data_IF_261703784605
#
_entry.id   IF_261703784605
#
_cell.length_a   1.000
_cell.length_b   1.000
_cell.length_c   1.000
_cell.angle_alpha   90.00
_cell.angle_beta   90.00
_cell.angle_gamma   90.00
#
_symmetry.space_group_name_H-M   'P 1'
#
loop_
_entity.id
_entity.type
_entity.pdbx_description
1 polymer ?
#
# COMPACT_ATOMS: atom_id res chain seq x y z
N UNK A 1 -18.90 -27.11 -14.68
CA UNK A 1 -19.21 -27.66 -13.10
C UNK A 1 -20.41 -26.95 -12.69
N UNK A 2 -20.97 -27.93 -12.11
CA UNK A 2 -22.42 -26.85 -11.07
C UNK A 2 -22.13 -26.99 -9.61
N UNK A 3 -23.17 -26.09 -8.71
CA UNK A 3 -22.90 -25.90 -7.20
C UNK A 3 -22.13 -27.02 -6.86
N UNK A 4 -23.13 -27.60 -6.30
CA UNK A 4 -22.72 -29.28 -6.08
C UNK A 4 -21.47 -29.82 -6.02
N UNK A 5 -21.06 -29.46 -7.21
CA UNK A 5 -19.32 -30.15 -7.82
C UNK A 5 -18.35 -29.79 -7.29
N UNK A 6 -18.65 -27.95 -7.69
CA UNK A 6 -18.07 -26.99 -6.63
C UNK A 6 -18.06 -27.08 -5.12
N UNK A 7 -18.82 -27.32 -4.44
CA UNK A 7 -19.22 -27.64 -3.21
C UNK A 7 -17.91 -28.86 -2.64
N UNK A 8 -18.12 -29.80 -3.36
CA UNK A 8 -17.69 -31.00 -2.92
C UNK A 8 -15.94 -30.86 -3.35
N UNK A 9 -15.83 -30.29 -4.32
CA UNK A 9 -13.89 -30.07 -4.63
C UNK A 9 -13.52 -29.04 -3.56
N UNK A 10 -14.20 -27.92 -2.87
CA UNK A 10 -13.91 -26.97 -1.82
C UNK A 10 -13.71 -28.02 -0.73
N UNK A 11 -14.47 -28.79 -0.25
CA UNK A 11 -14.44 -29.48 1.34
C UNK A 11 -13.26 -30.66 0.82
N UNK A 12 -13.54 -31.11 -0.52
CA UNK A 12 -11.88 -31.55 -0.46
C UNK A 12 -10.63 -31.20 -0.44
N UNK A 13 -10.32 -30.41 -0.62
CA UNK A 13 -9.51 -28.86 -0.36
C UNK A 13 -9.09 -29.14 1.31
N UNK A 14 -10.26 -28.28 1.54
CA UNK A 14 -10.37 -28.45 2.81
C UNK A 14 -11.73 -28.34 3.77
N UNK A 15 -11.81 -29.13 4.60
CA UNK A 15 -12.76 -29.59 5.21
C UNK A 15 -13.46 -28.67 5.84
N UNK A 16 -14.51 -28.26 6.26
CA UNK A 16 -15.51 -27.32 7.86
C UNK A 16 -16.48 -28.03 7.73
N UNK A 17 -16.86 -27.50 9.31
CA UNK A 17 -18.41 -28.22 9.85
C UNK A 17 -18.93 -27.00 9.74
N UNK A 18 -18.31 -25.82 9.04
CA UNK A 18 -19.68 -24.76 9.08
C UNK A 18 -20.26 -24.68 7.77
N UNK A 19 -21.54 -24.28 7.98
CA UNK A 19 -22.25 -24.68 6.36
C UNK A 19 -22.46 -23.67 5.25
N UNK A 20 -21.97 -23.70 4.19
CA UNK A 20 -22.06 -22.61 3.42
C UNK A 20 -22.44 -22.82 1.74
N UNK A 21 -23.11 -22.02 1.16
CA UNK A 21 -24.04 -22.47 0.02
C UNK A 21 -23.09 -22.08 -0.99
N UNK A 22 -23.06 -22.87 -2.58
CA UNK A 22 -22.13 -22.29 -3.91
C UNK A 22 -23.36 -21.98 -4.71
N UNK A 23 -23.40 -20.40 -5.01
CA UNK A 23 -24.55 -20.12 -5.78
C UNK A 23 -23.60 -19.57 -7.19
N UNK A 24 -24.40 -20.63 -8.29
CA UNK A 24 -24.19 -19.54 -9.68
C UNK A 24 -24.88 -19.13 -10.20
N UNK A 25 -24.77 -17.58 -9.89
CA UNK A 25 -25.65 -16.52 -10.50
C UNK A 25 -25.89 -16.42 -11.82
N UNK A 26 -25.76 -17.18 -13.11
CA UNK A 26 -26.26 -17.22 -14.04
C UNK A 26 -25.97 -15.79 -14.83
N UNK A 27 -25.23 -15.00 -14.28
CA UNK A 27 -25.05 -13.52 -15.24
C UNK A 27 -23.73 -13.48 -15.19
N UNK A 28 -23.18 -12.52 -15.76
CA UNK A 28 -22.46 -11.99 -16.09
C UNK A 28 -22.11 -10.34 -15.37
N UNK A 29 -20.57 -10.36 -14.51
CA UNK A 29 -20.48 -9.03 -13.97
C UNK A 29 -18.78 -8.08 -14.14
N UNK A 30 -19.41 -7.02 -14.21
CA UNK A 30 -18.50 -6.16 -14.45
C UNK A 30 -17.69 -5.69 -13.63
N UNK A 31 -17.53 -5.94 -12.06
CA UNK A 31 -17.24 -5.51 -10.76
C UNK A 31 -16.62 -6.47 -10.68
N UNK A 32 -17.18 -7.83 -9.93
CA UNK A 32 -16.35 -9.10 -9.59
C UNK A 32 -16.78 -10.09 -10.30
N UNK A 33 -15.79 -11.13 -10.31
CA UNK A 33 -16.53 -12.43 -10.85
C UNK A 33 -16.86 -13.10 -9.47
N UNK A 34 -16.79 -13.13 -7.81
CA UNK A 34 -17.04 -13.75 -7.04
C UNK A 34 -17.48 -12.59 -6.01
N UNK A 35 -18.50 -13.13 -5.03
CA UNK A 35 -18.62 -12.46 -3.70
C UNK A 35 -19.13 -13.53 -2.65
N UNK A 36 -18.43 -13.59 -1.72
CA UNK A 36 -18.87 -14.42 -0.03
C UNK A 36 -20.14 -12.98 0.37
N UNK A 37 -20.82 -13.62 0.34
CA UNK A 37 -21.87 -13.20 1.64
C UNK A 37 -21.84 -13.59 3.36
N UNK A 38 -21.52 -13.10 4.38
CA UNK A 38 -20.79 -13.34 5.34
C UNK A 38 -22.29 -13.92 5.95
N UNK A 39 -23.24 -13.26 5.67
CA UNK A 39 -24.77 -13.02 6.57
C UNK A 39 -25.55 -14.64 5.98
N UNK A 40 -25.61 -14.50 4.93
CA UNK A 40 -26.10 -16.21 4.36
C UNK A 40 -25.50 -17.34 3.97
N UNK A 41 -23.73 -16.87 4.32
CA UNK A 41 -22.78 -17.96 3.99
C UNK A 41 -22.79 -18.35 2.74
N UNK A 42 -23.30 -17.58 1.64
CA UNK A 42 -23.30 -17.81 -0.04
C UNK A 42 -21.83 -16.98 -0.75
N UNK A 43 -21.33 -18.44 -1.02
CA UNK A 43 -20.27 -18.15 -2.35
C UNK A 43 -21.11 -18.27 -3.55
N UNK A 44 -20.99 -16.66 -3.73
CA UNK A 44 -21.97 -16.37 -5.10
C UNK A 44 -20.98 -16.10 -6.51
N UNK A 45 -20.78 -17.11 -7.53
CA UNK A 45 -20.24 -17.01 -8.54
C UNK A 45 -20.58 -16.52 -9.64
N UNK A 46 -20.28 -15.24 -10.30
CA UNK A 46 -20.66 -15.09 -11.74
C UNK A 46 -20.16 -15.89 -12.96
N UNK A 47 -20.60 -17.17 -13.11
CA UNK A 47 -20.06 -18.19 -14.12
C UNK A 47 -20.21 -17.79 -15.17
N UNK A 48 -20.30 -16.69 -15.59
CA UNK A 48 -20.61 -16.57 -17.32
C UNK A 48 -19.29 -15.63 -17.28
N UNK A 49 -18.57 -14.78 -16.24
CA UNK A 49 -17.47 -14.33 -16.61
C UNK A 49 -16.52 -15.51 -16.98
N UNK A 50 -16.35 -16.82 -16.86
CA UNK A 50 -15.47 -17.74 -16.45
C UNK A 50 -15.49 -18.74 -18.45
N UNK A 51 -14.17 -18.66 -18.80
CA UNK A 51 -13.99 -19.08 -20.11
C UNK A 51 -13.66 -20.72 -19.77
N UNK A 52 -12.82 -21.24 -17.99
CA UNK A 52 -12.74 -22.57 -17.86
C UNK A 52 -13.34 -23.12 -16.52
N UNK A 53 -13.45 -24.26 -16.42
CA UNK A 53 -13.04 -24.99 -15.23
C UNK A 53 -12.46 -24.15 -14.14
N UNK A 54 -11.00 -24.05 -14.61
CA UNK A 54 -10.06 -23.60 -13.57
C UNK A 54 -9.79 -22.41 -13.78
N UNK A 55 -10.53 -21.63 -13.92
CA UNK A 55 -11.03 -20.10 -14.14
C UNK A 55 -11.67 -19.85 -12.62
N UNK A 56 -12.89 -20.73 -12.90
CA UNK A 56 -14.38 -20.99 -12.02
C UNK A 56 -13.40 -21.28 -10.73
N UNK A 57 -12.62 -22.38 -10.65
CA UNK A 57 -12.17 -23.09 -9.17
C UNK A 57 -11.18 -22.02 -8.84
N UNK A 58 -10.23 -20.87 -9.59
CA UNK A 58 -9.71 -20.18 -8.58
C UNK A 58 -10.56 -18.82 -7.87
N UNK A 59 -12.06 -18.25 -8.38
CA UNK A 59 -12.33 -17.46 -8.14
C UNK A 59 -13.31 -18.41 -6.57
N UNK A 60 -13.69 -19.21 -6.80
CA UNK A 60 -14.43 -20.61 -6.14
C UNK A 60 -13.39 -20.74 -4.45
N UNK A 61 -12.61 -21.13 -4.45
CA UNK A 61 -11.11 -21.56 -3.64
C UNK A 61 -11.13 -19.67 -2.80
N UNK A 62 -11.14 -18.34 -3.85
CA UNK A 62 -10.88 -17.31 -2.97
C UNK A 62 -12.44 -16.87 -2.08
N UNK A 63 -13.14 -17.27 -2.68
CA UNK A 63 -14.75 -16.86 -1.69
C UNK A 63 -14.81 -17.95 -0.67
N UNK A 64 -13.99 -18.95 -1.04
CA UNK A 64 -13.91 -20.24 0.18
C UNK A 64 -13.08 -19.85 1.10
N UNK A 65 -12.09 -18.80 0.80
CA UNK A 65 -11.09 -18.44 1.88
C UNK A 65 -11.64 -17.41 2.82
N UNK A 66 -12.54 -16.55 2.27
CA UNK A 66 -13.19 -15.84 2.92
C UNK A 66 -14.27 -16.35 3.66
N UNK A 67 -15.12 -17.56 3.23
CA UNK A 67 -15.56 -18.06 4.51
C UNK A 67 -15.06 -18.81 5.88
N UNK A 68 -14.00 -19.82 5.38
CA UNK A 68 -12.89 -20.08 5.83
C UNK A 68 -12.24 -18.99 7.34
N UNK A 69 -12.27 -18.00 6.69
CA UNK A 69 -11.65 -16.54 7.71
C UNK A 69 -12.66 -16.21 8.68
N UNK A 70 -13.65 -15.95 7.87
CA UNK A 70 -14.97 -15.26 8.79
C UNK A 70 -15.10 -16.52 9.72
N UNK A 71 -15.73 -17.63 9.63
CA UNK A 71 -16.31 -18.80 10.38
C UNK A 71 -14.98 -18.99 11.54
N UNK A 72 -13.83 -19.19 11.19
CA UNK A 72 -12.80 -19.20 12.32
C UNK A 72 -12.70 -18.42 13.22
N UNK A 73 -13.06 -16.97 12.57
CA UNK A 73 -12.20 -15.68 13.88
C UNK A 73 -13.58 -15.28 14.56
N UNK A 74 -13.32 -15.49 16.22
CA UNK A 74 -14.07 -15.11 17.31
C UNK A 74 -14.77 -13.71 16.88
N UNK A 75 -13.38 -12.34 16.64
CA UNK A 75 -13.80 -11.59 16.30
C UNK A 75 -14.02 -10.75 15.15
N UNK A 76 -15.25 -9.93 14.95
CA UNK A 76 -15.85 -9.19 13.73
C UNK A 76 -14.26 -8.90 12.82
N UNK A 77 -14.33 -9.32 11.37
CA UNK A 77 -13.42 -8.97 10.35
C UNK A 77 -14.00 -7.86 9.96
N UNK A 78 -13.01 -7.01 10.06
CA UNK A 78 -12.70 -5.61 9.07
C UNK A 78 -13.04 -5.56 8.23
N UNK A 79 -13.52 -4.13 7.90
CA UNK A 79 -13.37 -3.80 6.31
C UNK A 79 -12.72 -4.04 4.96
N UNK A 80 -11.24 -4.31 6.17
CA UNK A 80 -10.11 -4.69 5.07
C UNK A 80 -9.93 -6.31 5.22
N UNK A 81 -10.72 -7.23 3.98
CA UNK A 81 -10.59 -8.18 4.59
C UNK A 81 -9.57 -9.09 3.79
N UNK A 82 -8.49 -8.50 3.04
CA UNK A 82 -7.67 -9.02 1.78
C UNK A 82 -6.38 -8.82 3.11
N UNK A 83 -5.96 -9.30 3.65
CA UNK A 83 -5.56 -9.17 4.57
C UNK A 83 -4.18 -10.30 4.70
N UNK A 84 -2.90 -9.90 4.87
CA UNK A 84 -1.55 -11.17 5.06
C UNK A 84 -2.25 -12.08 5.04
N UNK A 85 -2.91 -12.64 5.96
CA UNK A 85 -3.59 -13.78 6.77
C UNK A 85 -4.55 -14.69 5.79
N UNK A 86 -5.28 -13.49 5.35
CA UNK A 86 -6.55 -13.67 3.76
C UNK A 86 -5.46 -14.26 3.09
N UNK A 87 -4.42 -13.44 2.69
CA UNK A 87 -3.21 -14.13 1.30
C UNK A 87 -2.95 -15.56 1.66
N UNK A 88 -2.38 -15.71 3.10
CA UNK A 88 -1.60 -17.41 2.96
C UNK A 88 -2.37 -18.29 3.34
N UNK A 89 -3.88 -18.18 3.60
CA UNK A 89 -4.66 -18.88 3.51
C UNK A 89 -5.10 -19.07 2.64
N UNK A 90 -5.78 -18.33 1.64
CA UNK A 90 -6.25 -18.32 -0.15
C UNK A 90 -4.79 -19.53 -0.75
N UNK A 91 -3.40 -18.24 -0.60
CA UNK A 91 -2.05 -20.03 -0.93
C UNK A 91 -2.08 -20.76 -0.47
N UNK A 92 -2.42 -21.41 0.32
CA UNK A 92 -2.62 -22.61 1.30
C UNK A 92 -3.63 -23.60 0.64
N UNK A 93 -4.65 -23.15 0.73
CA UNK A 93 -5.83 -23.75 -0.50
C UNK A 93 -5.45 -24.08 -1.98
N UNK A 94 -4.86 -22.89 -2.40
CA UNK A 94 -4.50 -23.22 -4.05
C UNK A 94 -3.54 -24.22 -4.05
N UNK A 95 -2.32 -24.06 -3.31
CA UNK A 95 -1.44 -25.40 -3.04
C UNK A 95 -1.70 -26.57 -2.52
N UNK A 96 -3.00 -26.83 -1.83
CA UNK A 96 -3.80 -28.10 -1.73
C UNK A 96 -4.63 -28.41 -2.72
N UNK A 97 -5.04 -27.32 -3.78
CA UNK A 97 -5.82 -27.73 -4.31
C UNK A 97 -5.16 -28.35 -5.73
N UNK A 98 -4.04 -27.77 -6.08
CA UNK A 98 -2.96 -27.94 -6.91
C UNK A 98 -2.28 -29.99 -7.02
N UNK A 99 -2.07 -30.15 -5.30
CA UNK A 99 -1.81 -31.30 -5.00
C UNK A 99 -3.02 -32.18 -5.12
N UNK A 100 -4.53 -32.01 -4.68
CA UNK A 100 -5.08 -32.79 -5.40
C UNK A 100 -5.63 -32.96 -6.90
N UNK A 101 -5.19 -32.03 -7.70
CA UNK A 101 -5.55 -32.22 -9.20
C UNK A 101 -6.67 -31.40 -9.17
N UNK A 102 -7.47 -30.44 -8.78
CA UNK A 102 -8.94 -29.92 -8.43
C UNK A 102 -8.65 -28.28 -9.06
N UNK A 103 -7.93 -28.05 -9.23
CA UNK A 103 -7.19 -26.55 -9.43
C UNK A 103 -5.71 -26.85 -10.10
N UNK A 104 -5.03 -25.94 -11.62
CA UNK A 104 -3.91 -26.26 -12.07
C UNK A 104 -3.41 -24.80 -12.08
N UNK A 105 -2.21 -24.25 -11.90
CA UNK A 105 -1.43 -23.11 -11.29
C UNK A 105 -1.07 -22.49 -12.95
N UNK A 106 -1.93 -21.74 -14.14
CA UNK A 106 -1.82 -21.34 -15.23
C UNK A 106 -0.55 -20.82 -15.85
N UNK A 107 0.36 -20.48 -14.47
CA UNK A 107 1.51 -20.07 -15.17
C UNK A 107 2.95 -20.72 -15.26
N UNK A 108 2.19 -21.85 -14.55
CA UNK A 108 3.36 -22.90 -15.05
C UNK A 108 3.40 -23.67 -16.25
N UNK A 109 1.68 -23.76 -16.55
CA UNK A 109 1.32 -24.41 -18.69
C UNK A 109 1.52 -23.18 -19.61
N UNK A 110 1.98 -21.67 -19.09
CA UNK A 110 2.33 -20.91 -20.34
C UNK A 110 3.64 -20.82 -20.66
N UNK A 111 4.12 -21.03 -21.76
CA UNK A 111 5.64 -20.98 -22.12
C UNK A 111 5.88 -19.46 -22.16
N UNK A 112 4.99 -18.82 -22.65
CA UNK A 112 5.45 -17.40 -22.19
C UNK A 112 5.53 -16.80 -20.99
N UNK A 113 5.09 -17.49 -19.47
CA UNK A 113 4.91 -17.20 -18.58
C UNK A 113 6.58 -17.58 -17.50
N UNK A 114 6.65 -19.06 -18.67
CA UNK A 114 7.93 -19.54 -17.54
C UNK A 114 9.24 -18.94 -18.12
N UNK A 115 9.16 -18.56 -19.65
CA UNK A 115 10.22 -17.83 -20.09
C UNK A 115 10.62 -16.27 -19.57
N UNK A 116 9.47 -15.85 -18.97
CA UNK A 116 9.31 -14.37 -18.61
C UNK A 116 9.61 -14.77 -16.98
N UNK A 117 9.16 -15.01 -16.05
CA UNK A 117 9.33 -15.58 -15.11
C UNK A 117 10.95 -16.00 -14.46
N UNK A 118 11.36 -17.06 -15.68
CA UNK A 118 12.80 -17.42 -15.44
C UNK A 118 13.78 -16.15 -15.53
N UNK A 119 13.81 -15.00 -16.68
CA UNK A 119 14.38 -13.90 -16.89
C UNK A 119 14.48 -13.02 -16.13
N UNK A 120 12.77 -12.71 -15.03
CA UNK A 120 13.14 -11.81 -13.95
C UNK A 120 13.38 -12.17 -12.75
N UNK A 121 13.47 -13.92 -12.39
CA UNK A 121 14.33 -14.35 -11.10
C UNK A 121 15.99 -14.32 -11.99
N UNK A 122 16.17 -14.66 -12.65
CA UNK A 122 17.70 -14.47 -12.73
C UNK A 122 18.32 -13.26 -13.19
N UNK A 123 18.08 -12.74 -14.01
CA UNK A 123 18.19 -11.73 -14.43
C UNK A 123 18.52 -9.84 -13.45
N UNK A 124 16.79 -10.23 -12.84
CA UNK A 124 15.99 -9.17 -12.06
C UNK A 124 16.78 -9.75 -10.46
N UNK A 125 15.94 -10.54 -9.58
CA UNK A 125 15.58 -11.03 -8.02
C UNK A 125 16.79 -11.31 -7.94
N UNK A 126 17.72 -12.04 -8.57
CA UNK A 126 19.00 -12.92 -8.52
C UNK A 126 20.14 -12.02 -8.38
N UNK A 127 20.20 -11.24 -9.00
CA UNK A 127 21.16 -9.67 -9.14
C UNK A 127 21.02 -8.63 -7.93
N UNK A 128 19.84 -8.59 -8.37
CA UNK A 128 19.62 -7.80 -6.80
C UNK A 128 19.93 -8.14 -5.81
N UNK A 129 19.63 -9.23 -5.31
CA UNK A 129 19.80 -10.23 -4.03
C UNK A 129 21.51 -10.10 -3.95
N UNK A 130 22.11 -10.38 -4.95
CA UNK A 130 23.44 -10.55 -5.07
C UNK A 130 24.29 -8.80 -4.61
N UNK A 131 23.72 -8.01 -4.85
CA UNK A 131 24.30 -6.48 -5.29
C UNK A 131 23.72 -5.96 -3.73
N UNK A 132 22.62 -6.61 -2.93
CA UNK A 132 22.23 -5.96 -1.95
C UNK A 132 23.08 -6.46 -0.61
N UNK A 133 23.80 -8.05 -0.36
CA UNK A 133 24.93 -8.58 -0.36
C UNK A 133 25.84 -8.09 -0.56
N UNK A 134 26.45 -8.01 -1.64
CA UNK A 134 27.25 -6.98 -1.70
C UNK A 134 27.53 -5.38 -0.71
N UNK A 135 26.31 -4.75 -0.84
CA UNK A 135 26.47 -2.97 -0.10
C UNK A 135 26.37 -3.34 1.34
N UNK A 136 25.54 -4.78 1.86
CA UNK A 136 25.64 -5.18 3.26
C UNK A 136 27.54 -5.46 3.47
N UNK A 137 28.01 -5.97 2.89
CA UNK A 137 29.41 -5.97 3.13
C UNK A 137 30.16 -4.79 3.09
N UNK A 138 29.73 -3.52 2.31
CA UNK A 138 30.73 -2.43 2.22
C UNK A 138 29.74 -1.47 3.33
N UNK A 139 28.94 -1.90 3.80
CA UNK A 139 27.98 -1.04 4.91
C UNK A 139 29.30 -1.43 6.73
N UNK A 140 29.24 -2.70 6.15
CA UNK A 140 30.36 -3.29 7.53
C UNK A 140 31.98 -2.70 7.47
N UNK A 141 32.33 -2.67 6.67
CA UNK A 141 33.28 -1.77 6.19
C UNK A 141 33.29 -0.56 6.31
N UNK A 142 31.99 -0.03 6.02
CA UNK A 142 32.07 1.55 6.27
C UNK A 142 32.05 1.60 7.71
N UNK A 143 31.20 0.98 8.52
CA UNK A 143 31.22 0.63 9.99
C UNK A 143 32.47 0.69 10.69
N UNK A 144 33.28 -0.02 10.19
CA UNK A 144 34.84 -0.34 10.83
C UNK A 144 35.47 0.63 10.50
N UNK A 145 35.43 1.39 9.46
CA UNK A 145 36.14 2.52 8.81
C UNK A 145 35.01 3.93 10.01
N UNK A 146 34.91 3.74 10.17
CA UNK A 146 33.55 5.07 11.31
C UNK A 146 34.65 4.41 12.33
N UNK A 147 34.33 3.44 13.24
CA UNK A 147 35.02 3.19 14.59
C UNK A 147 36.65 3.54 14.33
N UNK A 148 37.14 2.86 13.55
CA UNK A 148 38.88 3.22 13.35
C UNK A 148 39.07 5.38 13.10
N UNK A 149 38.34 5.82 12.84
CA UNK A 149 38.44 7.01 12.72
C UNK A 149 37.91 8.16 14.18
N UNK A 150 36.71 7.32 14.73
CA UNK A 150 35.89 8.05 16.15
C UNK A 150 35.00 8.82 15.00
N UNK A 151 34.19 8.16 14.21
CA UNK A 151 33.15 9.02 13.04
C UNK A 151 32.04 7.70 13.52
N UNK A 152 30.51 9.25 13.47
CA UNK A 152 29.61 8.11 13.74
C UNK A 152 28.91 7.86 12.19
N UNK A 153 29.03 6.56 12.60
CA UNK A 153 28.26 5.38 11.12
C UNK A 153 26.75 5.97 10.62
N UNK A 154 26.09 6.79 11.72
CA UNK A 154 24.32 6.91 11.72
C UNK A 154 24.61 7.81 10.91
N UNK A 155 25.73 8.94 10.94
CA UNK A 155 25.63 10.05 10.15
C UNK A 155 26.29 10.04 8.86
N UNK A 156 27.23 8.76 8.74
CA UNK A 156 27.36 8.42 7.53
C UNK A 156 26.36 8.14 6.76
N UNK A 157 25.61 7.37 7.44
CA UNK A 157 24.05 6.54 6.57
C UNK A 157 23.29 7.48 6.24
N UNK A 158 22.96 8.70 7.13
CA UNK A 158 21.89 9.58 6.45
C UNK A 158 22.55 11.03 5.96
N UNK A 159 23.90 11.79 6.46
CA UNK A 159 24.42 12.97 5.35
C UNK A 159 24.70 12.46 4.18
N UNK A 160 25.77 11.28 4.13
CA UNK A 160 26.65 10.73 2.76
C UNK A 160 25.99 9.87 2.19
N UNK A 161 25.19 8.35 2.47
CA UNK A 161 24.87 7.94 1.56
C UNK A 161 23.75 7.84 1.86
N UNK A 162 22.42 8.53 2.57
CA UNK A 162 21.53 9.28 2.52
C UNK A 162 20.33 7.54 2.42
N UNK A 163 20.92 6.99 3.27
CA UNK A 163 20.48 5.27 3.27
C UNK A 163 19.45 5.65 4.98
N UNK A 164 18.06 5.31 4.86
CA UNK A 164 17.39 5.20 6.13
C UNK A 164 18.14 3.60 6.85
N UNK A 165 18.60 4.07 8.28
CA UNK A 165 19.37 3.26 9.28
C UNK A 165 18.36 2.15 9.05
N UNK A 166 17.61 1.92 9.33
CA UNK A 166 16.63 0.43 9.25
C UNK A 166 16.68 -0.03 8.53
N UNK A 167 16.88 0.48 6.98
CA UNK A 167 17.00 -0.13 5.52
C UNK A 167 18.88 -1.39 5.43
N UNK A 168 19.70 -0.01 6.32
CA UNK A 168 21.03 0.01 6.08
C UNK A 168 21.59 -1.77 7.11
N UNK A 169 20.77 -1.10 8.19
CA UNK A 169 20.92 -2.59 9.53
C UNK A 169 20.28 -3.87 8.75
N UNK A 170 19.27 -3.78 8.23
CA UNK A 170 18.49 -4.99 7.24
C UNK A 170 19.50 -5.46 6.16
N UNK A 171 19.97 -4.73 6.14
CA UNK A 171 21.31 -4.88 4.55
C UNK A 171 22.06 -5.66 5.22
N UNK A 172 22.82 -5.32 5.73
CA UNK A 172 24.11 -6.38 7.04
C UNK A 172 23.77 -6.89 7.32
N UNK A 173 22.76 -7.46 7.91
CA UNK A 173 21.58 -8.29 8.75
C UNK A 173 21.30 -9.41 7.31
N UNK A 174 20.72 -8.99 6.39
CA UNK A 174 21.07 -10.06 5.34
C UNK A 174 22.34 -10.76 4.59
N UNK A 175 23.74 -9.79 4.76
CA UNK A 175 24.83 -10.59 4.94
C UNK A 175 25.55 -11.35 5.41
N UNK A 176 25.43 -10.73 7.27
CA UNK A 176 25.60 -11.33 8.01
C UNK A 176 25.55 -12.88 8.30
N UNK A 177 23.52 -13.21 7.61
CA UNK A 177 22.92 -14.35 7.98
C UNK A 177 23.44 -15.36 6.55
N UNK A 178 24.30 -14.63 5.95
CA UNK A 178 24.50 -15.50 4.31
C UNK A 178 22.82 -15.82 3.73
N UNK A 179 22.18 -14.86 3.63
CA UNK A 179 20.77 -15.53 2.95
C UNK A 179 21.03 -15.46 1.39
N UNK A 180 20.42 -16.73 1.01
CA UNK A 180 20.28 -16.81 -0.32
C UNK A 180 20.06 -15.77 -1.43
N UNK A 181 20.47 -15.24 -2.48
CA UNK A 181 20.47 -13.96 -3.13
C UNK A 181 19.24 -14.37 -4.59
N UNK A 182 19.33 -15.83 -5.01
CA UNK A 182 18.12 -16.51 -5.51
C UNK A 182 16.72 -15.35 -4.83
N UNK A 183 16.72 -15.73 -4.01
CA UNK A 183 15.51 -15.33 -3.40
C UNK A 183 14.81 -13.99 -3.78
N UNK A 184 15.88 -13.30 -4.34
CA UNK A 184 15.80 -11.45 -4.39
C UNK A 184 15.75 -10.68 -3.24
N UNK A 185 15.74 -9.34 -3.24
CA UNK A 185 15.97 -8.80 -1.89
C UNK A 185 14.82 -8.96 -0.87
N UNK A 186 13.32 -8.59 -1.35
CA UNK A 186 12.41 -8.94 -0.23
C UNK A 186 12.14 -9.84 0.16
N UNK A 187 12.59 -11.13 -0.10
CA UNK A 187 12.13 -12.12 0.15
C UNK A 187 13.20 -12.28 1.81
N UNK A 188 14.38 -12.12 1.10
CA UNK A 188 15.70 -11.71 1.87
C UNK A 188 15.74 -11.28 3.60
N UNK A 189 14.99 -9.83 3.17
CA UNK A 189 14.75 -9.05 4.28
C UNK A 189 13.12 -9.63 5.27
N UNK A 190 12.53 -10.57 4.49
CA UNK A 190 11.40 -11.56 5.33
C UNK A 190 12.09 -12.39 5.98
N UNK A 191 13.57 -13.09 5.71
CA UNK A 191 14.03 -13.89 6.69
C UNK A 191 14.69 -13.57 7.71
N UNK A 192 15.78 -12.17 7.42
CA UNK A 192 16.45 -11.44 8.33
C UNK A 192 15.28 -11.67 10.12
N UNK A 193 14.19 -11.61 9.98
CA UNK A 193 13.22 -11.30 10.79
C UNK A 193 13.09 -12.93 11.54
N UNK A 194 13.44 -13.56 10.90
CA UNK A 194 13.45 -15.05 12.57
C UNK A 194 14.77 -15.33 12.49
N UNK A 195 14.35 -15.06 13.81
CA UNK A 195 15.71 -15.54 15.29
C UNK A 195 16.56 -16.54 14.98
N UNK A 196 15.40 -17.80 15.02
CA UNK A 196 16.46 -19.09 14.96
C UNK A 196 16.89 -19.59 13.50
N UNK A 197 18.34 -19.60 14.10
CA UNK A 197 18.81 -20.35 12.83
C UNK A 197 18.45 -21.57 11.79
N UNK A 198 17.51 -22.15 12.56
CA UNK A 198 17.22 -23.40 12.01
C UNK A 198 15.85 -23.20 11.52
N UNK A 199 15.30 -22.77 12.31
CA UNK A 199 13.80 -22.25 11.50
C UNK A 199 13.69 -21.18 9.86
N UNK A 200 14.82 -20.86 10.24
CA UNK A 200 15.45 -19.53 8.92
C UNK A 200 15.86 -19.98 7.90
N UNK A 201 16.26 -21.19 7.76
CA UNK A 201 17.06 -22.35 6.64
C UNK A 201 15.95 -23.09 6.18
N UNK A 202 14.91 -23.39 6.97
CA UNK A 202 13.46 -24.30 6.23
C UNK A 202 12.71 -23.21 5.94
N UNK A 203 12.80 -21.89 6.33
CA UNK A 203 11.82 -20.71 5.36
C UNK A 203 12.78 -20.60 4.34
N UNK A 204 13.90 -20.49 4.05
CA UNK A 204 14.56 -20.05 3.07
C UNK A 204 14.62 -21.74 2.08
N UNK A 205 14.72 -22.72 2.32
CA UNK A 205 13.75 -23.69 1.66
C UNK A 205 12.57 -23.65 1.12
N UNK A 206 11.65 -23.31 2.05
CA UNK A 206 10.70 -23.14 1.88
C UNK A 206 10.21 -22.06 0.36
N UNK A 207 10.84 -21.36 0.56
CA UNK A 207 11.07 -20.57 -0.73
C UNK A 207 11.45 -20.50 -1.65
N UNK A 208 12.40 -21.19 -1.50
CA UNK A 208 13.08 -22.05 -2.90
C UNK A 208 12.31 -22.64 -3.47
N UNK A 209 11.57 -23.38 -2.86
CA UNK A 209 10.86 -24.72 -3.38
C UNK A 209 9.70 -24.08 -3.75
N UNK A 210 9.29 -22.77 -3.99
CA UNK A 210 8.29 -21.78 -4.77
C UNK A 210 6.80 -21.59 -3.04
N UNK A 211 7.24 -21.91 -1.87
CA UNK A 211 6.67 -21.82 -1.37
C UNK A 211 6.01 -20.32 -1.37
N UNK A 212 4.64 -19.34 -1.55
CA UNK A 212 4.35 -18.29 -1.21
C UNK A 212 4.90 -17.62 -0.69
N UNK A 213 5.27 -16.19 -0.24
CA UNK A 213 5.80 -15.27 1.21
C UNK A 213 5.12 -15.17 1.82
N UNK A 214 3.76 -15.04 1.67
CA UNK A 214 2.41 -14.99 2.43
C UNK A 214 2.64 -16.51 3.36
N UNK A 215 2.35 -17.47 3.08
CA UNK A 215 2.70 -18.91 3.67
C UNK A 215 3.84 -18.94 4.65
N UNK A 216 4.86 -18.61 4.09
CA UNK A 216 6.63 -18.67 4.82
C UNK A 216 5.97 -17.71 5.96
N UNK A 217 5.61 -16.21 5.88
CA UNK A 217 5.24 -15.41 7.42
C UNK A 217 4.40 -15.51 8.04
N UNK A 218 3.19 -16.65 7.54
CA UNK A 218 2.40 -17.21 8.24
C UNK A 218 3.26 -18.80 9.12
N UNK A 219 3.40 -19.29 8.18
CA UNK A 219 4.25 -20.85 8.74
C UNK A 219 5.73 -20.52 9.92
N UNK A 220 6.45 -19.43 9.43
CA UNK A 220 7.78 -19.59 10.03
C UNK A 220 8.15 -18.06 10.89
N UNK A 221 7.13 -17.12 10.46
CA UNK A 221 6.82 -15.98 11.43
C UNK A 221 5.68 -15.72 11.79
N UNK A 222 4.97 -16.64 13.01
CA UNK A 222 3.95 -16.47 13.14
C UNK A 222 3.87 -15.19 14.57
N UNK A 223 2.95 -14.36 13.64
CA UNK A 223 2.39 -13.20 14.73
C UNK A 223 2.25 -13.47 15.89
N UNK A 224 2.51 -13.47 17.24
CA UNK A 224 3.25 -13.77 18.50
C UNK A 224 2.04 -13.59 19.24
N UNK A 225 0.72 -13.69 18.83
CA UNK A 225 -0.67 -13.81 19.48
C UNK A 225 -1.31 -14.72 18.53
N UNK A 226 -1.28 -15.77 17.61
CA UNK A 226 -2.03 -16.78 16.95
C UNK A 226 -2.21 -17.84 18.15
N UNK A 227 -2.86 -16.97 19.05
CA UNK A 227 -2.97 -17.85 20.81
C UNK A 227 -4.29 -18.99 20.17
N UNK A 228 -4.09 -19.87 21.13
CA UNK A 228 -5.07 -21.00 21.75
C UNK A 228 -5.75 -20.79 23.01
N UNK A 229 -5.91 -18.63 22.70
CA UNK A 229 -7.24 -17.98 23.52
C UNK A 229 -8.26 -18.47 23.70
N UNK A 230 -8.99 -18.60 24.86
CA UNK A 230 -10.07 -18.58 24.45
C UNK A 230 -10.59 -17.57 23.87
N UNK A 231 -12.03 -17.83 22.90
CA UNK A 231 -12.11 -16.81 22.17
C UNK A 231 -13.04 -15.52 23.04
N UNK A 232 -13.42 -16.01 23.76
CA UNK A 232 -14.11 -14.94 24.84
C UNK A 232 -12.82 -13.89 25.31
N UNK A 233 -11.47 -14.52 25.94
CA UNK A 233 -9.95 -13.60 26.35
C UNK A 233 -10.10 -12.72 24.85
N UNK A 234 -10.31 -13.46 23.88
CA UNK A 234 -9.65 -12.52 22.18
C UNK A 234 -11.25 -11.40 22.33
N UNK A 235 -11.87 -11.88 22.55
CA UNK A 235 -13.46 -10.61 22.10
C UNK A 235 -13.09 -9.69 23.14
N UNK A 236 -12.52 -9.78 24.33
CA UNK A 236 -12.29 -8.97 25.63
C UNK A 236 -10.86 -8.17 25.31
N UNK A 237 -9.80 -8.68 25.01
CA UNK A 237 -8.49 -8.13 24.44
C UNK A 237 -8.87 -6.50 23.27
N UNK A 238 -9.58 -7.26 22.40
CA UNK A 238 -10.03 -6.45 21.15
C UNK A 238 -11.23 -5.86 21.55
N UNK A 239 -11.74 -5.75 22.45
CA UNK A 239 -12.68 -4.81 23.31
C UNK A 239 -11.83 -3.84 23.51
N UNK A 240 -11.29 -3.94 24.65
CA UNK A 240 -9.56 -3.14 25.20
C UNK A 240 -9.38 -2.17 24.46
N UNK A 241 -8.59 -2.72 23.46
CA UNK A 241 -7.58 -2.18 22.40
C UNK A 241 -8.57 -1.20 21.66
N UNK A 242 -10.06 -1.37 21.53
CA UNK A 242 -10.69 -0.49 20.27
C UNK A 242 -11.15 0.58 21.45
N UNK A 243 -11.22 0.56 22.78
CA UNK A 243 -11.50 1.13 23.54
C UNK A 243 -10.56 2.38 24.13
N UNK A 244 -8.99 1.78 24.28
CA UNK A 244 -8.03 2.68 24.26
C UNK A 244 -7.69 3.17 22.98
N UNK A 245 -8.20 3.03 21.85
CA UNK A 245 -7.96 3.63 20.30
C UNK A 245 -9.32 4.35 20.62
N UNK A 246 -10.29 4.29 20.74
CA UNK A 246 -11.16 5.53 20.99
C UNK A 246 -10.74 6.70 21.69
N UNK A 247 -9.87 6.34 22.68
CA UNK A 247 -10.04 7.32 23.90
C UNK A 247 -8.29 8.12 23.02
N UNK A 248 -7.88 7.47 22.63
CA UNK A 248 -6.62 8.41 21.87
C UNK A 248 -6.92 9.34 20.39
N UNK A 249 -8.19 8.77 20.10
CA UNK A 249 -8.75 9.78 19.06
C UNK A 249 -9.74 10.72 19.42
N UNK A 250 -10.21 10.55 20.38
CA UNK A 250 -11.22 11.60 21.25
C UNK A 250 -9.90 12.74 21.67
N UNK A 251 -8.78 12.31 22.15
CA UNK A 251 -8.15 13.18 22.95
C UNK A 251 -7.90 14.01 21.50
N UNK A 252 -7.17 13.68 20.50
CA UNK A 252 -6.58 13.89 19.60
C UNK A 252 -7.46 15.30 18.86
N UNK A 253 -8.74 14.47 18.63
CA UNK A 253 -9.94 15.28 18.57
C UNK A 253 -10.07 16.84 19.15
N UNK A 254 -9.72 16.78 20.42
CA UNK A 254 -9.91 17.73 21.46
C UNK A 254 -8.87 18.58 21.30
N UNK A 255 -7.94 18.19 21.09
CA UNK A 255 -6.52 19.20 20.84
C UNK A 255 -6.33 19.87 19.44
N UNK A 256 -7.24 19.12 18.53
CA UNK A 256 -7.57 19.63 17.33
C UNK A 256 -8.27 21.06 17.25
N UNK A 257 -10.04 20.39 18.10
CA UNK A 257 -10.67 21.44 17.79
C UNK A 257 -10.33 22.74 19.01
N UNK A 258 -9.46 22.51 20.03
CA UNK A 258 -8.51 23.53 20.73
C UNK A 258 -7.98 24.11 19.68
N UNK A 259 -7.02 23.99 18.80
CA UNK A 259 -6.27 24.75 17.81
C UNK A 259 -7.61 25.54 16.78
N UNK A 260 -8.30 24.86 16.67
CA UNK A 260 -8.75 25.56 15.81
C UNK A 260 -9.86 26.79 16.39
N UNK A 261 -10.23 26.44 17.80
CA UNK A 261 -10.63 27.89 18.49
C UNK A 261 -9.92 28.66 18.05
N UNK A 262 -8.24 28.38 18.52
CA UNK A 262 -7.37 29.80 18.72
C UNK A 262 -7.42 30.25 17.29
N UNK A 263 -7.16 29.49 16.43
CA UNK A 263 -7.05 30.29 14.95
C UNK A 263 -7.74 30.84 14.71
N UNK A 264 -9.07 30.36 14.77
CA UNK A 264 -10.47 31.23 14.66
C UNK A 264 -10.43 32.59 15.21
N UNK A 265 -10.31 32.59 16.76
CA UNK A 265 -10.40 33.79 17.44
C UNK A 265 -9.04 34.84 17.22
N UNK A 266 -7.70 34.53 16.55
CA UNK A 266 -6.45 35.19 16.13
C UNK A 266 -7.28 35.99 14.58
N UNK A 267 -8.40 34.99 13.74
CA UNK A 267 -8.46 35.49 12.54
C UNK A 267 -9.35 36.28 12.91
N UNK A 268 -10.21 36.58 13.57
CA UNK A 268 -11.33 37.67 14.14
C UNK A 268 -10.26 38.80 14.82
N UNK A 269 -9.96 38.63 15.74
CA UNK A 269 -8.65 39.59 15.84
C UNK A 269 -8.40 40.43 15.01
N UNK A 270 -7.33 39.56 14.22
CA UNK A 270 -6.42 40.34 12.68
C UNK A 270 -7.58 40.99 11.89
N UNK A 271 -8.39 40.87 11.49
CA UNK A 271 -9.69 41.08 11.03
C UNK A 271 -10.64 42.77 11.80
N UNK A 272 -10.34 42.35 12.92
CA UNK A 272 -10.99 43.87 13.39
C UNK A 272 -9.57 44.56 13.80
N UNK A 273 -8.52 44.24 13.61
CA UNK A 273 -7.51 45.35 13.63
C UNK A 273 -7.39 45.57 12.16
N UNK A 274 -7.59 44.69 11.12
CA UNK A 274 -7.41 45.50 9.88
C UNK A 274 -8.35 46.27 9.13
N UNK A 275 -9.65 46.02 10.11
CA UNK A 275 -10.84 47.05 9.87
C UNK A 275 -10.84 48.06 10.96
N UNK A 276 -9.85 48.43 11.90
CA UNK A 276 -10.15 49.64 13.07
C UNK A 276 -8.62 50.68 12.26
N UNK A 277 -7.39 49.98 11.29
CA UNK A 277 -6.59 50.47 10.74
C UNK A 277 -7.15 51.32 9.10
N UNK A 278 -8.31 50.60 8.47
CA UNK A 278 -9.05 51.01 7.57
C UNK A 278 -9.69 52.37 8.35
N UNK A 279 -10.73 52.60 9.44
CA UNK A 279 -10.95 53.68 10.26
C UNK A 279 -10.42 54.66 10.19
N UNK A 280 -9.24 54.68 10.87
CA UNK A 280 -8.26 55.49 11.02
C UNK A 280 -7.27 55.86 10.34
N UNK A 281 -7.05 55.31 8.93
CA UNK A 281 -6.23 56.04 8.17
C UNK A 281 -7.05 57.07 7.39
N UNK A 282 -6.64 58.43 7.47
CA UNK A 282 -7.32 59.35 6.81
C UNK A 282 -7.40 58.80 5.17
N UNK A 283 -8.55 59.23 4.31
CA UNK A 283 -9.33 58.65 3.11
C UNK A 283 -7.76 59.38 2.10
N UNK A 284 -7.45 58.85 0.89
CA UNK A 284 -6.18 59.37 0.15
C UNK A 284 -7.07 60.38 -0.10
N UNK A 285 -5.51 61.31 0.16
CA UNK A 285 -6.09 62.95 -0.35
C UNK A 285 -6.38 63.76 -1.99
N UNK A 286 -7.90 63.69 -1.58
CA UNK A 286 -8.27 64.83 -3.31
C UNK A 286 -7.96 63.78 -4.23
N UNK A 287 -8.63 62.70 -4.78
CA UNK A 287 -8.61 62.34 -6.22
C UNK A 287 -9.48 63.54 -7.04
N UNK A 288 -10.57 64.42 -6.62
CA UNK A 288 -10.80 65.29 -7.13
C UNK A 288 -9.51 66.63 -8.04
N UNK A 289 -8.64 66.34 -7.66
CA UNK A 289 -7.09 67.18 -7.50
C UNK A 289 -6.50 66.51 -8.84
N UNK A 290 -6.80 65.34 -8.97
CA UNK A 290 -5.76 64.88 -9.99
C UNK A 290 -6.81 64.78 -11.13
N UNK A 291 -8.12 64.56 -11.00
CA UNK A 291 -9.03 64.35 -12.31
C UNK A 291 -8.38 65.72 -12.92
N UNK A 292 -8.51 66.73 -11.99
CA UNK A 292 -8.77 68.27 -12.37
C UNK A 292 -7.11 68.26 -13.55
N UNK A 293 -6.36 68.18 -13.26
CA UNK A 293 -5.05 68.10 -13.31
C UNK A 293 -4.90 66.75 -14.55
N UNK A 294 -5.44 65.92 -14.87
CA UNK A 294 -6.05 64.90 -16.04
C UNK A 294 -6.73 65.81 -17.30
N UNK A 295 -7.78 66.54 -16.58
CA UNK A 295 -8.73 67.23 -17.74
C UNK A 295 -7.60 68.58 -18.17
N UNK A 296 -7.16 68.96 -17.18
CA UNK A 296 -6.18 70.41 -18.02
C UNK A 296 -5.14 69.76 -18.57
N UNK A 297 -4.81 68.87 -19.10
CA UNK A 297 -3.72 67.95 -19.91
C UNK A 297 -4.06 67.41 -20.84
N UNK A 298 -5.36 67.02 -21.10
CA UNK A 298 -5.92 66.59 -22.36
C UNK A 298 -6.50 67.76 -23.25
N UNK A 299 -6.53 68.96 -22.59
CA UNK A 299 -7.11 70.00 -23.39
C UNK A 299 -5.64 70.71 -23.92
N UNK A 300 -4.62 70.18 -23.58
CA UNK A 300 -3.99 70.66 -23.80
C UNK A 300 -3.04 69.94 -24.97
N UNK A 301 -3.49 69.03 -25.34
CA UNK A 301 -2.69 68.13 -26.21
C UNK A 301 -3.60 67.67 -27.72
N UNK A 302 -4.82 68.93 -27.88
CA UNK A 302 -5.71 69.08 -29.08
C UNK A 302 -4.88 69.70 -30.32
N UNK A 303 -3.81 69.61 -30.71
CA UNK A 303 -3.43 69.98 -31.64
C UNK A 303 -2.86 68.83 -32.96
N UNK A 304 -2.98 69.36 -34.27
CA UNK A 304 -2.86 67.65 -35.01
C UNK A 304 -1.52 67.66 -35.49
N UNK A 305 -0.97 66.50 -35.69
CA UNK A 305 0.09 66.35 -36.56
C UNK A 305 1.73 65.13 -36.11
N UNK A 306 1.41 64.42 -36.96
CA UNK A 306 2.37 63.39 -37.41
C UNK A 306 2.82 62.31 -36.36
N UNK A 307 2.77 61.47 -37.38
CA UNK A 307 2.91 60.51 -37.79
C UNK A 307 4.40 59.46 -37.26
N UNK A 308 3.71 58.22 -37.15
CA UNK A 308 4.42 56.85 -37.70
C UNK A 308 5.86 56.65 -36.37
N UNK A 309 6.33 55.64 -35.67
CA UNK A 309 6.00 54.19 -36.60
C UNK A 309 6.25 52.95 -35.20
N UNK A 310 5.33 51.70 -35.79
CA UNK A 310 6.23 50.42 -35.50
C UNK A 310 6.58 49.69 -33.93
N UNK A 311 5.50 48.89 -33.60
CA UNK A 311 6.08 47.39 -33.94
C UNK A 311 6.78 46.81 -32.98
N UNK A 312 6.30 46.17 -32.16
CA UNK A 312 6.85 44.55 -31.94
C UNK A 312 6.04 43.96 -30.56
N UNK A 313 5.09 43.39 -31.56
CA UNK A 313 4.28 41.97 -30.04
C UNK A 313 5.44 41.33 -29.91
N UNK A 314 4.78 40.64 -28.68
CA UNK A 314 5.50 39.26 -28.23
C UNK A 314 4.03 38.65 -27.47
N UNK A 315 3.61 37.12 -28.36
CA UNK A 315 2.57 36.70 -28.18
C UNK A 315 3.18 36.01 -26.33
N UNK A 316 2.02 35.86 -25.59
CA UNK A 316 1.41 34.46 -24.85
C UNK A 316 1.88 33.27 -25.06
N UNK A 317 3.01 32.94 -23.99
CA UNK A 317 3.07 31.47 -23.87
C UNK A 317 1.87 30.57 -23.59
N UNK A 318 1.49 29.68 -24.74
CA UNK A 318 0.25 28.63 -24.09
C UNK A 318 0.84 27.26 -23.85
N UNK A 319 0.63 26.81 -21.98
CA UNK A 319 1.17 25.62 -21.46
C UNK A 319 0.27 24.90 -22.48
N UNK A 320 0.80 23.83 -22.93
CA UNK A 320 0.27 22.75 -23.62
C UNK A 320 0.34 21.50 -22.43
N UNK A 321 -0.80 20.80 -22.62
CA UNK A 321 -1.02 19.94 -21.41
C UNK A 321 -0.94 18.84 -22.54
N UNK A 322 0.10 17.68 -21.81
CA UNK A 322 0.59 16.12 -22.52
C UNK A 322 -0.53 15.16 -22.11
N UNK A 323 -1.06 14.39 -22.66
CA UNK A 323 -2.17 13.56 -23.10
C UNK A 323 -1.31 12.22 -21.51
N UNK A 324 -2.12 11.71 -20.96
CA UNK A 324 -2.18 10.44 -20.49
C UNK A 324 -2.12 9.56 -21.14
N UNK A 325 -1.28 8.70 -21.46
CA UNK A 325 -1.46 7.53 -22.09
C UNK A 325 -1.37 6.08 -21.32
N UNK A 326 -3.03 5.89 -21.74
CA UNK A 326 -3.38 4.47 -21.28
C UNK A 326 -2.64 3.23 -22.04
N UNK A 327 -1.71 2.58 -21.25
CA UNK A 327 -1.80 1.30 -21.29
C UNK A 327 -1.37 0.11 -20.08
#
# INVERSE_FOLDING_TARGET
MNNEQIKQKLLQIRNTDEYFEVVLSGKKSKKVNGLYKSESRELVLHNQNFHSDNELMYTAIHEYAHHLQFTASPVPISIRTHTGEFWSLFHGLLYDAERLGLYSNPFEEIEDFEELTRRIREKILSVNGELMKELGELLIQAQKLCEKHHTSFTDYLDRVLRIPRTSANTIIKTKLLDIDPRLGYENMKTLTRIADPQTRKEAETALLQEMSPNMVKRTYLPSGKMKTADPLEQLVAEKDRLEKQIKRLQHKLEEISKKLGEFQTQREERSQREEQIQRVSPGPPDQQRQQEHIQQQEEADTLPGARRTTDVGIPPREYQETPESET
#
